data_IF_770648474288
#
_entry.id   IF_770648474288
#
_cell.length_a   1.000
_cell.length_b   1.000
_cell.length_c   1.000
_cell.angle_alpha   90.00
_cell.angle_beta   90.00
_cell.angle_gamma   90.00
#
_symmetry.space_group_name_H-M   'P 1'
#
loop_
_entity.id
_entity.type
_entity.pdbx_description
1 polymer ?
#
# COMPACT_ATOMS: atom_id res chain seq x y z
N UNK A 1 -40.99 -5.24 -29.02
CA UNK A 1 -39.67 -4.72 -29.60
C UNK A 1 -38.68 -4.19 -28.28
N UNK A 2 -38.19 -4.50 -27.61
CA UNK A 2 -37.40 -4.03 -26.53
C UNK A 2 -36.26 -4.11 -26.45
N UNK A 3 -35.17 -2.95 -26.53
CA UNK A 3 -33.61 -2.93 -26.94
C UNK A 3 -32.96 -3.31 -25.47
N UNK A 4 -32.50 -4.37 -25.75
CA UNK A 4 -31.44 -4.95 -24.97
C UNK A 4 -30.83 -4.14 -24.68
N UNK A 5 -30.29 -3.48 -22.78
CA UNK A 5 -29.52 -2.90 -22.41
C UNK A 5 -27.84 -3.62 -22.66
N UNK A 6 -27.15 -3.76 -23.98
CA UNK A 6 -25.72 -3.94 -23.63
C UNK A 6 -24.90 -2.61 -23.45
N UNK A 7 -24.24 -2.84 -22.71
CA UNK A 7 -22.40 -2.21 -22.66
C UNK A 7 -21.89 -1.55 -21.31
N UNK A 8 -22.29 -2.35 -20.44
CA UNK A 8 -21.10 -1.88 -19.41
C UNK A 8 -19.75 -2.32 -19.66
N UNK A 9 -19.19 -0.98 -20.27
CA UNK A 9 -17.66 -1.17 -20.37
C UNK A 9 -16.44 -1.34 -19.26
N UNK A 10 -16.38 -2.34 -19.82
CA UNK A 10 -15.17 -3.19 -18.77
C UNK A 10 -14.20 -2.11 -19.04
N UNK A 11 -13.69 -1.71 -17.92
CA UNK A 11 -12.52 -1.05 -17.69
C UNK A 11 -11.51 -1.70 -17.73
N UNK A 12 -10.35 -2.08 -18.79
CA UNK A 12 -9.45 -2.35 -19.32
C UNK A 12 -8.09 -1.32 -18.80
N UNK A 13 -6.95 -1.70 -17.95
CA UNK A 13 -6.26 -1.10 -17.57
C UNK A 13 -5.72 -1.24 -16.56
N UNK A 14 -4.87 -1.61 -16.10
CA UNK A 14 -3.37 -1.76 -16.49
C UNK A 14 -2.86 -3.39 -16.16
N UNK A 15 -2.09 -3.59 -17.10
CA UNK A 15 -1.45 -4.87 -16.92
C UNK A 15 -0.26 -4.48 -15.59
N UNK A 16 -0.36 -5.78 -14.58
CA UNK A 16 1.07 -6.00 -13.68
C UNK A 16 0.84 -6.93 -12.60
N UNK A 17 0.66 -8.56 -12.85
CA UNK A 17 0.65 -9.64 -12.84
C UNK A 17 -0.30 -10.61 -12.76
N UNK A 18 -0.69 -11.20 -13.90
CA UNK A 18 -1.32 -12.45 -13.93
C UNK A 18 -1.28 -13.32 -12.57
N UNK A 19 -2.87 -13.16 -11.85
CA UNK A 19 -3.13 -14.85 -11.28
C UNK A 19 -2.95 -15.04 -10.09
N UNK A 20 -2.73 -14.52 -9.01
CA UNK A 20 -2.06 -14.25 -7.08
C UNK A 20 -3.38 -13.75 -6.92
N UNK A 21 -4.06 -12.07 -7.09
CA UNK A 21 -4.58 -11.56 -6.64
C UNK A 21 -5.65 -10.86 -7.19
N UNK A 22 -6.55 -10.43 -6.87
CA UNK A 22 -7.35 -9.45 -7.19
C UNK A 22 -6.78 -8.01 -7.56
N UNK A 23 -8.11 -7.37 -8.59
CA UNK A 23 -7.25 -6.11 -8.83
C UNK A 23 -7.56 -5.24 -7.46
N UNK A 24 -8.59 -5.19 -6.43
CA UNK A 24 -8.68 -4.55 -5.00
C UNK A 24 -7.42 -4.69 -4.25
N UNK A 25 -6.47 -6.13 -4.35
CA UNK A 25 -5.82 -6.32 -3.54
C UNK A 25 -4.67 -5.74 -4.21
N UNK A 26 -4.52 -6.22 -5.62
CA UNK A 26 -2.78 -5.63 -6.06
C UNK A 26 -2.86 -4.34 -5.77
N UNK A 27 -4.06 -3.06 -6.06
CA UNK A 27 -4.68 -1.68 -5.59
C UNK A 27 -3.65 -1.40 -4.27
N UNK A 28 -4.43 -2.23 -3.73
CA UNK A 28 -3.53 -2.27 -2.12
C UNK A 28 -2.16 -2.36 -1.74
N UNK A 29 -1.76 -3.32 -2.34
CA UNK A 29 -0.48 -3.86 -2.19
C UNK A 29 0.64 -2.84 -2.85
N UNK A 30 0.00 -2.14 -4.13
CA UNK A 30 0.87 -1.56 -4.67
C UNK A 30 1.08 -0.11 -4.55
N UNK A 31 0.13 0.20 -3.81
CA UNK A 31 -0.07 1.43 -2.81
C UNK A 31 0.43 1.39 -1.39
N UNK A 32 0.66 0.31 -0.72
CA UNK A 32 1.32 -0.16 0.32
C UNK A 32 3.11 0.57 -0.19
N UNK A 33 3.96 -0.46 -1.14
CA UNK A 33 4.67 -0.57 -1.61
C UNK A 33 5.06 0.81 -1.69
N UNK A 34 4.58 1.15 -2.23
CA UNK A 34 4.98 3.20 -3.22
C UNK A 34 5.42 4.10 -1.86
N UNK A 35 3.96 3.90 -0.36
CA UNK A 35 4.21 4.19 0.50
C UNK A 35 5.57 4.30 1.16
N UNK A 36 5.68 3.05 1.46
CA UNK A 36 6.84 2.52 2.10
C UNK A 36 7.98 2.60 1.71
N UNK A 37 7.88 2.45 0.01
CA UNK A 37 9.17 2.98 -0.37
C UNK A 37 9.72 4.61 -0.38
N UNK A 38 8.42 5.55 -0.43
CA UNK A 38 8.99 7.04 -0.46
C UNK A 38 9.34 7.10 1.89
N UNK A 39 8.37 6.65 2.62
CA UNK A 39 9.17 6.30 3.82
C UNK A 39 10.83 6.29 4.03
N UNK A 40 11.26 5.30 3.71
CA UNK A 40 12.41 4.51 3.36
C UNK A 40 13.58 5.90 2.42
N UNK A 41 13.26 6.23 1.64
CA UNK A 41 13.87 6.80 0.39
C UNK A 41 14.01 8.61 1.00
N UNK A 42 13.07 8.87 1.64
CA UNK A 42 13.25 10.01 1.97
C UNK A 42 12.87 10.47 3.66
N UNK A 43 13.54 9.58 3.89
CA UNK A 43 13.07 10.06 5.62
C UNK A 43 13.74 11.27 6.35
N UNK A 44 15.17 11.37 5.53
CA UNK A 44 15.79 12.28 5.94
C UNK A 44 15.70 13.83 5.51
N UNK A 45 14.61 13.97 4.42
CA UNK A 45 14.55 15.20 3.96
C UNK A 45 13.05 15.63 4.32
N UNK A 46 12.09 14.38 4.65
CA UNK A 46 10.81 15.05 5.66
C UNK A 46 10.46 15.93 7.00
N UNK A 47 9.70 16.79 6.97
CA UNK A 47 9.63 16.72 8.24
C UNK A 47 8.83 15.73 9.48
N UNK A 48 8.86 15.82 10.35
CA UNK A 48 8.20 15.17 11.02
C UNK A 48 6.64 15.18 11.37
N UNK A 49 6.42 15.80 10.76
CA UNK A 49 4.92 15.78 10.30
C UNK A 49 4.56 15.20 9.66
N UNK A 50 5.04 14.74 8.57
CA UNK A 50 5.07 14.30 6.85
C UNK A 50 5.75 12.84 7.42
N UNK A 51 6.43 12.49 8.61
CA UNK A 51 7.00 11.33 8.79
C UNK A 51 5.28 11.03 9.01
N UNK A 52 4.98 11.23 10.28
CA UNK A 52 3.65 10.85 10.84
C UNK A 52 2.71 10.78 10.11
N UNK A 53 2.25 11.67 8.88
CA UNK A 53 1.18 10.95 7.93
C UNK A 53 1.68 10.15 7.44
N UNK A 54 2.54 9.63 6.89
CA UNK A 54 2.93 8.44 6.00
C UNK A 54 3.06 6.89 7.29
N UNK A 55 3.18 7.42 8.51
CA UNK A 55 3.51 6.25 8.87
C UNK A 55 1.70 6.02 9.22
N UNK A 56 0.92 6.84 9.42
CA UNK A 56 -0.37 6.57 9.33
C UNK A 56 -1.21 6.23 8.37
N UNK A 57 -0.68 6.67 7.19
CA UNK A 57 -0.87 6.13 5.99
C UNK A 57 -0.58 4.34 5.76
N UNK A 58 0.57 4.51 5.69
CA UNK A 58 1.35 2.94 6.05
C UNK A 58 0.33 1.82 6.84
N UNK A 59 -0.04 2.22 8.09
CA UNK A 59 -0.51 1.63 9.17
C UNK A 59 -1.99 1.16 8.59
N UNK A 60 -2.96 2.51 8.04
CA UNK A 60 -4.30 2.11 7.02
C UNK A 60 -3.92 0.89 6.00
N UNK A 61 -3.44 1.54 5.24
CA UNK A 61 -2.66 0.63 3.88
C UNK A 61 -3.22 -0.90 4.34
N UNK A 62 -1.85 -1.04 5.35
CA UNK A 62 -1.53 -2.62 5.82
C UNK A 62 -3.27 -3.20 6.47
N UNK A 63 -3.39 -2.07 7.36
CA UNK A 63 -4.82 -2.57 7.52
C UNK A 63 -5.97 -3.38 6.47
N UNK A 64 -5.83 -2.26 5.47
CA UNK A 64 -7.04 -2.36 4.32
C UNK A 64 -6.32 -3.72 3.74
N UNK A 65 -4.91 -4.11 3.74
CA UNK A 65 -4.38 -5.14 3.09
C UNK A 65 -4.63 -6.43 4.26
N UNK A 66 -5.06 -6.17 5.37
CA UNK A 66 -5.47 -7.56 5.80
C UNK A 66 -6.74 -8.02 5.79
N UNK A 67 -7.68 -6.64 5.75
CA UNK A 67 -9.34 -7.48 5.89
C UNK A 67 -9.10 -7.63 4.33
N UNK A 68 -8.56 -7.33 3.30
CA UNK A 68 -8.74 -8.04 2.09
C UNK A 68 -7.72 -9.44 2.13
N UNK A 69 -6.86 -10.09 3.36
CA UNK A 69 -6.51 -11.44 2.90
C UNK A 69 -5.47 -11.31 2.68
N UNK A 70 -4.55 -10.07 2.20
CA UNK A 70 -3.34 -10.10 1.50
C UNK A 70 -2.11 -9.63 2.79
N UNK A 71 -2.37 -9.99 3.97
CA UNK A 71 -1.75 -9.40 4.84
C UNK A 71 -0.27 -10.28 4.61
N UNK A 72 0.05 -11.54 4.32
CA UNK A 72 1.58 -12.19 4.15
C UNK A 72 2.47 -11.49 3.14
N UNK A 73 1.68 -10.80 1.99
CA UNK A 73 2.26 -10.01 0.89
C UNK A 73 2.64 -8.66 1.59
N UNK A 74 1.98 -8.65 2.77
CA UNK A 74 1.80 -6.90 3.04
C UNK A 74 2.67 -6.85 4.13
N UNK A 75 2.96 -8.26 4.48
CA UNK A 75 4.04 -8.25 5.39
C UNK A 75 5.81 -8.19 5.29
N UNK A 76 5.51 -8.90 3.58
CA UNK A 76 6.58 -9.39 3.07
C UNK A 76 7.53 -7.99 2.68
N UNK A 77 6.38 -7.25 1.70
CA UNK A 77 7.01 -5.84 1.79
C UNK A 77 6.96 -4.85 2.95
N UNK A 78 6.44 -4.96 4.26
CA UNK A 78 6.84 -4.36 5.52
C UNK A 78 8.61 -4.89 5.83
N UNK A 79 9.01 -5.94 5.72
CA UNK A 79 9.99 -6.30 5.74
C UNK A 79 11.37 -6.16 4.64
N UNK A 80 10.77 -5.56 3.32
CA UNK A 80 11.82 -5.32 2.47
C UNK A 80 12.02 -3.96 2.64
N UNK A 81 11.39 -3.14 3.00
CA UNK A 81 11.35 -1.58 3.54
C UNK A 81 11.35 -1.27 4.92
N UNK A 82 12.28 -1.78 5.41
CA UNK A 82 12.90 -1.56 6.96
C UNK A 82 12.90 -0.14 7.24
N UNK A 83 11.32 0.45 7.26
CA UNK A 83 11.12 1.58 8.27
C UNK A 83 11.28 1.89 9.73
N UNK A 84 11.98 2.82 10.37
CA UNK A 84 12.30 3.11 11.85
C UNK A 84 10.86 3.47 11.82
N UNK A 85 10.04 2.87 12.83
CA UNK A 85 8.88 3.13 13.34
C UNK A 85 9.02 4.36 14.19
N UNK A 86 8.83 5.13 14.67
CA UNK A 86 8.54 6.70 14.87
C UNK A 86 9.19 6.14 16.82
N UNK A 87 8.92 5.09 17.19
CA UNK A 87 9.03 4.68 18.50
C UNK A 87 10.66 4.25 19.01
N UNK A 88 11.22 3.78 17.97
CA UNK A 88 12.55 3.74 18.00
C UNK A 88 13.61 4.25 18.13
N UNK A 89 12.79 5.87 18.47
CA UNK A 89 14.20 7.35 18.55
C UNK A 89 14.10 7.54 19.75
N UNK A 90 13.76 6.58 20.98
CA UNK A 90 13.70 6.87 22.09
C UNK A 90 14.48 6.12 22.75
N UNK A 91 16.35 6.22 22.70
CA UNK A 91 17.40 5.56 23.04
C UNK A 91 18.60 6.11 22.20
N UNK A 92 19.08 7.62 22.76
CA UNK A 92 20.01 8.13 23.41
C UNK A 92 20.38 8.48 24.55
N UNK A 93 21.37 7.73 25.08
CA UNK A 93 22.14 8.80 26.52
C UNK A 93 23.38 9.25 25.54
#
# INVERSE_FOLDING_TARGET
MEPTLEGRKEVEGVRGGEGRYSNLQSYFLGRLERLLRQRYEHQDLLSPEAVRLLDRAIYSTYCDCLDLGVGSEAQRLLRQFPVPSAGSRSGDN
#
